data_IF_965627778360
#
_entry.id   IF_965627778360
#
_cell.length_a   1.000
_cell.length_b   1.000
_cell.length_c   1.000
_cell.angle_alpha   90.00
_cell.angle_beta   90.00
_cell.angle_gamma   90.00
#
_symmetry.space_group_name_H-M   'P 1'
#
loop_
_entity.id
_entity.type
_entity.pdbx_description
1 polymer ?
#
# COMPACT_ATOMS: atom_id res chain seq x y z
N UNK A 1 1.66 19.68 -77.08
CA UNK A 1 0.68 19.35 -76.03
C UNK A 1 1.44 18.17 -75.00
N UNK A 2 2.76 17.87 -75.51
CA UNK A 2 3.17 16.68 -74.49
C UNK A 2 3.65 16.87 -73.50
N UNK A 3 4.58 17.78 -73.01
CA UNK A 3 5.23 18.68 -71.80
C UNK A 3 4.32 19.12 -70.15
N UNK A 4 3.09 19.21 -70.58
CA UNK A 4 1.85 19.44 -69.40
C UNK A 4 1.19 18.58 -68.97
N UNK A 5 1.63 17.24 -68.98
CA UNK A 5 1.07 15.92 -68.76
C UNK A 5 2.13 15.06 -67.39
N UNK A 6 3.46 15.78 -68.13
CA UNK A 6 3.96 15.30 -67.00
C UNK A 6 4.19 16.06 -65.64
N UNK A 7 4.14 17.03 -65.40
CA UNK A 7 3.94 18.43 -64.23
C UNK A 7 2.79 18.15 -63.55
N UNK A 8 1.78 17.56 -64.05
CA UNK A 8 0.58 17.62 -63.03
C UNK A 8 0.98 15.95 -62.62
N UNK A 9 1.39 14.93 -63.18
CA UNK A 9 1.64 13.75 -62.54
C UNK A 9 2.69 14.15 -61.47
N UNK A 10 3.77 14.40 -61.41
CA UNK A 10 4.64 14.66 -60.66
C UNK A 10 4.03 15.48 -59.57
N UNK A 11 3.19 16.55 -59.46
CA UNK A 11 2.55 16.70 -58.51
C UNK A 11 1.62 16.68 -57.57
N UNK A 12 1.04 15.85 -58.46
CA UNK A 12 -0.19 14.65 -57.37
C UNK A 12 0.52 13.57 -56.96
N UNK A 13 1.66 13.07 -57.66
CA UNK A 13 2.58 11.92 -57.02
C UNK A 13 3.20 12.78 -55.52
N UNK A 14 3.50 13.60 -55.53
CA UNK A 14 3.97 14.20 -54.23
C UNK A 14 2.73 14.37 -52.83
N UNK A 15 1.55 15.20 -53.50
CA UNK A 15 0.91 15.14 -52.99
C UNK A 15 0.23 14.41 -52.35
N UNK A 16 0.13 13.02 -52.65
CA UNK A 16 -0.25 11.83 -52.18
C UNK A 16 0.94 11.05 -51.45
N UNK A 17 2.04 11.46 -51.89
CA UNK A 17 3.33 11.07 -50.92
C UNK A 17 3.42 11.95 -49.94
N UNK A 18 3.16 13.36 -49.32
CA UNK A 18 2.61 14.27 -48.22
C UNK A 18 1.72 13.70 -47.78
N UNK A 19 0.29 13.38 -48.19
CA UNK A 19 -0.53 12.96 -47.48
C UNK A 19 -0.12 11.34 -46.94
N UNK A 20 0.27 10.55 -47.16
CA UNK A 20 0.80 9.69 -47.02
C UNK A 20 2.15 10.03 -45.81
N UNK A 21 2.65 10.38 -45.43
CA UNK A 21 3.64 11.17 -44.63
C UNK A 21 2.63 11.90 -43.69
N UNK A 22 1.95 12.17 -43.59
CA UNK A 22 0.97 13.12 -42.69
C UNK A 22 0.16 11.95 -41.80
N UNK A 23 -0.55 11.01 -42.87
CA UNK A 23 -0.75 10.01 -42.12
C UNK A 23 0.43 8.89 -40.77
N UNK A 24 1.06 9.17 -40.91
CA UNK A 24 2.25 8.57 -40.32
C UNK A 24 2.56 9.14 -38.87
N UNK A 25 2.30 10.60 -38.66
CA UNK A 25 2.22 10.89 -37.37
C UNK A 25 1.37 9.74 -36.12
N UNK A 26 2.46 9.18 -35.77
CA UNK A 26 1.59 8.32 -34.62
C UNK A 26 1.24 9.28 -33.45
N UNK A 27 0.26 9.80 -33.20
CA UNK A 27 -0.43 10.32 -31.69
C UNK A 27 -0.05 9.13 -30.67
N UNK A 28 0.89 9.09 -30.44
CA UNK A 28 1.54 8.55 -28.71
C UNK A 28 -0.37 8.25 -28.07
N UNK A 29 -0.97 9.40 -28.03
CA UNK A 29 -1.82 9.06 -27.44
C UNK A 29 -3.17 8.13 -27.54
N UNK A 30 -3.04 7.36 -28.98
CA UNK A 30 -4.31 6.37 -29.79
C UNK A 30 -3.64 5.15 -28.91
N UNK A 31 -2.18 4.98 -28.94
CA UNK A 31 -1.86 3.55 -28.29
C UNK A 31 -2.24 3.86 -26.85
N UNK A 32 -1.52 4.99 -26.16
CA UNK A 32 -1.92 5.11 -24.77
C UNK A 32 -3.16 4.59 -24.02
N UNK A 33 -4.21 5.39 -24.89
CA UNK A 33 -5.98 5.36 -24.72
C UNK A 33 -5.99 3.56 -25.06
N UNK A 34 -5.86 3.18 -26.13
CA UNK A 34 -6.09 1.88 -26.15
C UNK A 34 -5.71 0.69 -25.30
N UNK A 35 -4.20 1.03 -24.85
CA UNK A 35 -3.79 0.11 -23.83
C UNK A 35 -4.60 0.47 -22.50
N UNK A 36 -4.70 1.75 -21.93
CA UNK A 36 -5.93 1.94 -20.88
C UNK A 36 -6.84 1.32 -21.50
N UNK A 37 -7.74 1.35 -22.25
CA UNK A 37 -9.05 0.86 -22.18
C UNK A 37 -8.79 -0.71 -22.51
N UNK A 38 -7.71 -1.65 -22.77
CA UNK A 38 -7.61 -2.82 -23.17
C UNK A 38 -6.77 -3.61 -21.50
N UNK A 39 -6.46 -2.50 -21.01
CA UNK A 39 -5.12 -3.25 -19.80
C UNK A 39 -5.57 -2.52 -18.69
N UNK A 40 -6.51 -1.65 -18.22
CA UNK A 40 -6.70 -0.98 -17.33
C UNK A 40 -5.36 0.23 -17.09
N UNK A 41 -5.35 0.95 -16.03
CA UNK A 41 -4.30 1.64 -15.48
C UNK A 41 -3.17 0.80 -14.85
N UNK A 42 -1.79 1.20 -15.16
CA UNK A 42 -0.82 0.74 -14.94
C UNK A 42 -0.94 0.43 -13.55
N UNK A 43 -0.80 -0.80 -12.68
CA UNK A 43 -0.89 -1.11 -11.62
C UNK A 43 0.74 -1.16 -10.94
N UNK A 44 1.28 -1.00 -9.98
CA UNK A 44 2.29 -1.22 -9.07
C UNK A 44 2.23 -2.15 -8.11
N UNK A 45 3.14 -3.19 -8.59
CA UNK A 45 3.10 -4.64 -7.88
C UNK A 45 3.18 -4.45 -6.73
N UNK A 46 3.25 -5.16 -5.46
CA UNK A 46 3.37 -5.05 -4.14
C UNK A 46 4.51 -5.56 -4.38
N UNK A 47 5.35 -5.26 -3.19
CA UNK A 47 6.91 -5.49 -2.65
C UNK A 47 7.07 -6.64 -2.10
N UNK A 48 6.26 -7.21 -1.31
CA UNK A 48 6.22 -8.77 -0.92
C UNK A 48 6.31 -9.57 -2.01
N UNK A 49 5.17 -9.15 -2.90
CA UNK A 49 5.34 -10.18 -4.26
C UNK A 49 6.87 -10.20 -5.16
N UNK A 50 7.07 -8.92 -5.17
CA UNK A 50 8.39 -8.59 -6.24
C UNK A 50 9.67 -9.26 -5.53
N UNK A 51 9.42 -8.99 -4.52
CA UNK A 51 11.03 -9.49 -3.43
C UNK A 51 11.06 -11.18 -3.12
N UNK A 52 9.58 -11.34 -2.88
CA UNK A 52 9.55 -13.12 -2.52
C UNK A 52 9.45 -14.14 -3.68
N UNK A 53 9.03 -13.47 -4.21
CA UNK A 53 8.12 -13.95 -5.67
C UNK A 53 6.69 -15.02 -5.30
N UNK A 54 6.34 -14.73 -3.76
CA UNK A 54 5.15 -15.33 -3.33
C UNK A 54 3.96 -14.31 -3.48
N UNK A 55 3.05 -15.07 -2.60
CA UNK A 55 1.55 -13.78 -2.74
C UNK A 55 0.30 -14.03 -1.46
N UNK A 56 0.47 -13.53 -0.96
CA UNK A 56 -0.11 -13.25 0.83
C UNK A 56 -1.85 -13.85 0.05
N UNK A 57 -2.52 -13.42 -1.13
CA UNK A 57 -3.53 -13.98 -1.92
C UNK A 57 -3.95 -15.08 -2.19
N UNK A 58 -4.97 -15.49 -1.52
CA UNK A 58 -5.72 -16.81 -1.87
C UNK A 58 -6.13 -17.00 -0.63
N UNK A 59 -7.78 -18.37 -1.09
CA UNK A 59 -8.55 -18.56 -0.43
C UNK A 59 -7.71 -19.62 0.92
N UNK A 60 -6.57 -19.97 0.45
CA UNK A 60 -5.71 -21.12 0.77
C UNK A 60 -4.86 -20.95 1.95
N UNK A 61 -4.31 -19.73 1.71
CA UNK A 61 -3.46 -18.62 2.48
C UNK A 61 -4.07 -18.39 3.66
N UNK A 62 -3.51 -18.29 5.29
CA UNK A 62 -4.46 -17.78 6.52
C UNK A 62 -3.20 -17.01 6.74
N UNK A 63 -3.32 -15.56 7.35
CA UNK A 63 -2.39 -14.14 7.67
C UNK A 63 -3.04 -14.28 9.19
N UNK A 64 -1.81 -13.94 9.67
CA UNK A 64 -1.79 -13.56 11.42
C UNK A 64 -1.55 -12.10 11.17
N UNK A 65 -1.97 -11.16 11.76
CA UNK A 65 -1.36 -9.73 12.08
C UNK A 65 -1.34 -9.41 13.04
N UNK A 66 0.06 -9.17 13.68
CA UNK A 66 0.34 -8.72 15.15
C UNK A 66 1.03 -7.52 15.34
N UNK A 67 1.20 -6.06 16.02
CA UNK A 67 2.08 -5.01 16.47
C UNK A 67 2.33 -5.15 17.76
N UNK A 68 3.85 -5.09 17.64
CA UNK A 68 4.58 -4.05 18.53
C UNK A 68 4.49 -2.71 18.88
N UNK A 69 4.46 -2.35 19.94
CA UNK A 69 4.69 -0.64 20.76
C UNK A 69 5.35 -0.50 21.81
N UNK A 70 6.49 0.15 21.55
CA UNK A 70 7.54 0.30 22.95
C UNK A 70 6.14 0.79 23.83
N UNK A 71 6.97 0.62 25.06
CA UNK A 71 5.89 1.12 26.22
C UNK A 71 5.89 2.73 26.59
N UNK A 72 6.65 3.11 26.33
CA UNK A 72 6.63 4.74 26.26
C UNK A 72 5.72 5.35 25.03
N UNK A 73 5.38 4.71 24.01
CA UNK A 73 4.39 4.54 22.81
C UNK A 73 3.17 4.25 23.67
N UNK A 74 2.98 3.26 24.25
CA UNK A 74 2.14 2.92 24.78
C UNK A 74 1.35 3.88 26.23
N UNK A 75 1.71 4.60 26.71
CA UNK A 75 1.57 5.28 27.50
C UNK A 75 0.82 6.68 27.14
N UNK A 76 1.24 7.38 25.92
CA UNK A 76 0.85 8.55 24.84
C UNK A 76 -0.43 7.82 24.33
N UNK A 77 -0.59 6.69 24.04
CA UNK A 77 -1.11 6.31 22.71
C UNK A 77 -1.72 4.63 23.56
N UNK A 78 -2.48 4.59 24.52
CA UNK A 78 -3.25 3.14 25.00
C UNK A 78 -3.71 2.42 23.91
N UNK A 79 -3.26 0.77 23.78
CA UNK A 79 -3.72 0.01 22.56
C UNK A 79 -3.19 0.83 21.15
N UNK A 80 -2.40 1.38 21.10
CA UNK A 80 -2.04 1.54 19.59
C UNK A 80 -1.57 0.61 19.28
N UNK A 81 -1.06 -0.44 19.56
CA UNK A 81 -0.49 -1.69 18.80
C UNK A 81 -1.63 -2.13 18.43
N UNK A 82 -2.96 -2.88 19.09
CA UNK A 82 -3.95 -3.26 18.67
C UNK A 82 -4.27 -2.56 17.88
N UNK A 83 -4.62 -1.48 18.40
CA UNK A 83 -5.34 -0.54 16.79
C UNK A 83 -4.81 -0.43 15.59
N UNK A 84 -3.25 -0.21 15.07
CA UNK A 84 -2.73 -0.58 14.02
C UNK A 84 -2.96 -1.87 13.45
N UNK A 85 -2.53 -2.86 14.59
CA UNK A 85 -3.18 -4.41 13.86
C UNK A 85 -4.27 -4.91 13.09
N UNK A 86 -5.26 -3.66 13.74
CA UNK A 86 -6.92 -4.30 13.65
C UNK A 86 -7.01 -3.19 11.96
N UNK A 87 -6.40 -2.23 12.39
CA UNK A 87 -6.60 -1.65 10.97
C UNK A 87 -5.67 -2.29 9.75
N UNK A 88 -4.78 -2.44 9.85
CA UNK A 88 -4.07 -3.19 8.76
C UNK A 88 -4.74 -4.51 8.44
N UNK A 89 -5.50 -5.51 9.65
CA UNK A 89 -5.52 -6.91 9.37
C UNK A 89 -7.58 -6.40 8.45
N UNK A 90 -8.08 -5.79 8.74
CA UNK A 90 -9.27 -4.91 8.12
C UNK A 90 -8.78 -4.55 6.66
N UNK A 91 -7.92 -3.75 6.43
CA UNK A 91 -7.25 -3.53 4.97
C UNK A 91 -6.96 -4.81 4.63
N UNK A 92 -6.03 -5.27 4.83
CA UNK A 92 -6.03 -6.50 3.72
C UNK A 92 -7.31 -7.50 3.59
N UNK A 93 -7.45 -7.77 4.56
CA UNK A 93 -9.36 -8.34 4.60
C UNK A 93 -10.07 -7.86 3.43
N UNK A 94 -9.81 -6.75 3.26
CA UNK A 94 -11.02 -6.08 2.26
C UNK A 94 -10.39 -5.84 0.35
N UNK A 95 -9.07 -6.20 0.80
CA UNK A 95 -8.28 -6.35 -0.52
C UNK A 95 -8.26 -7.96 -0.78
N UNK A 96 -8.75 -9.08 -0.28
CA UNK A 96 -8.80 -10.65 -0.71
C UNK A 96 -7.73 -11.05 0.12
N UNK A 97 -7.09 -10.69 1.30
CA UNK A 97 -6.30 -11.54 1.97
C UNK A 97 -7.08 -12.33 2.97
N UNK A 98 -7.21 -13.52 3.24
CA UNK A 98 -7.75 -14.36 4.12
C UNK A 98 -6.74 -14.60 5.81
N UNK A 99 -7.36 -13.14 6.09
CA UNK A 99 -6.74 -13.05 7.73
C UNK A 99 -7.69 -13.47 8.84
N UNK A 100 -6.68 -13.99 9.87
CA UNK A 100 -7.02 -14.19 11.12
C UNK A 100 -8.01 -12.71 11.35
N UNK A 101 -9.44 -12.59 12.34
CA UNK A 101 -9.79 -11.78 13.19
C UNK A 101 -9.21 -10.92 14.16
N UNK A 102 -8.96 -9.39 13.77
CA UNK A 102 -8.26 -9.15 14.82
C UNK A 102 -8.08 -9.54 16.22
N UNK A 103 -9.56 -9.95 16.67
CA UNK A 103 -10.19 -9.71 17.97
C UNK A 103 -9.27 -11.02 18.39
N UNK A 104 -9.37 -11.90 18.03
CA UNK A 104 -9.14 -13.25 17.95
C UNK A 104 -7.51 -13.37 18.75
N UNK A 105 -6.40 -12.91 17.73
CA UNK A 105 -5.18 -12.14 18.33
C UNK A 105 -4.68 -11.25 19.67
N UNK A 106 -5.74 -10.16 19.54
CA UNK A 106 -5.87 -9.40 20.56
C UNK A 106 -6.11 -10.26 21.66
N UNK A 107 -7.51 -11.35 21.38
CA UNK A 107 -7.96 -12.01 22.78
C UNK A 107 -6.07 -12.63 23.35
N UNK A 108 -5.87 -13.49 22.55
CA UNK A 108 -4.76 -14.59 22.48
C UNK A 108 -3.26 -13.12 23.41
N UNK A 109 -3.13 -12.50 22.41
CA UNK A 109 -2.30 -11.81 22.88
C UNK A 109 -2.18 -11.12 24.48
N UNK A 110 -3.54 -10.51 25.06
CA UNK A 110 -3.71 -10.60 26.21
C UNK A 110 -3.74 -11.25 27.12
N UNK A 111 -3.85 -12.59 26.61
CA UNK A 111 -3.61 -14.14 27.61
C UNK A 111 -2.02 -14.37 27.76
N UNK A 112 -1.26 -13.97 26.58
CA UNK A 112 0.07 -14.69 26.88
C UNK A 112 0.61 -13.56 27.01
N UNK A 113 0.75 -12.35 27.67
CA UNK A 113 1.21 -11.38 27.87
C UNK A 113 2.99 -11.31 27.82
N UNK A 114 3.63 -12.83 27.72
CA UNK A 114 5.09 -12.91 27.61
C UNK A 114 5.40 -13.43 26.62
N UNK A 115 4.55 -13.68 25.33
CA UNK A 115 4.76 -13.42 24.21
C UNK A 115 6.41 -12.86 23.82
N UNK A 116 6.95 -13.05 22.66
CA UNK A 116 8.11 -12.63 22.44
C UNK A 116 8.46 -12.60 20.88
N UNK A 117 7.76 -13.59 19.84
CA UNK A 117 7.80 -14.16 18.66
C UNK A 117 6.72 -14.27 18.27
N UNK A 118 6.36 -13.69 16.52
CA UNK A 118 5.71 -13.57 15.95
C UNK A 118 5.10 -15.53 15.69
N UNK A 119 6.13 -16.17 15.64
CA UNK A 119 5.64 -17.84 15.13
C UNK A 119 4.83 -18.20 16.61
N UNK A 120 4.93 -17.71 17.79
CA UNK A 120 3.89 -18.07 18.71
C UNK A 120 2.70 -17.96 18.41
N UNK A 121 2.42 -16.84 17.58
CA UNK A 121 0.88 -16.28 17.34
C UNK A 121 0.55 -17.17 16.00
N UNK A 122 1.83 -17.72 14.95
CA UNK A 122 1.46 -18.62 13.70
C UNK A 122 1.16 -19.56 13.80
N UNK A 123 1.84 -20.55 15.27
CA UNK A 123 1.54 -21.44 16.27
C UNK A 123 -0.22 -21.80 16.10
N UNK A 124 0.09 -20.76 17.16
CA UNK A 124 -1.62 -20.71 18.60
C UNK A 124 -2.74 -20.31 17.09
N UNK A 125 -2.75 -20.43 15.82
CA UNK A 125 -4.20 -19.53 15.22
C UNK A 125 -3.56 -20.65 13.48
N UNK A 126 -2.78 -21.32 13.54
CA UNK A 126 -2.60 -22.23 12.34
C UNK A 126 -2.44 -21.52 11.32
N UNK A 127 -1.67 -20.13 10.91
CA UNK A 127 -1.66 -19.40 10.00
C UNK A 127 -0.30 -19.87 9.19
N UNK A 128 -0.51 -19.92 7.64
CA UNK A 128 0.43 -19.52 7.05
C UNK A 128 1.45 -18.73 7.01
N UNK A 129 1.25 -17.26 6.93
CA UNK A 129 2.33 -16.11 7.50
C UNK A 129 1.90 -15.49 8.72
N UNK A 130 2.19 -14.75 9.79
CA UNK A 130 2.63 -14.03 10.25
C UNK A 130 3.03 -12.26 9.62
N UNK A 131 2.10 -11.57 9.84
CA UNK A 131 3.04 -10.18 9.48
C UNK A 131 3.27 -9.43 10.82
N UNK A 132 3.61 -9.17 11.23
CA UNK A 132 4.53 -8.73 12.21
C UNK A 132 4.62 -7.21 11.85
N UNK A 133 4.27 -6.14 12.82
CA UNK A 133 4.26 -4.60 12.79
C UNK A 133 5.17 -4.02 13.97
N UNK A 134 6.89 -3.60 13.48
CA UNK A 134 7.10 -3.17 14.92
C UNK A 134 7.05 -1.38 15.00
N UNK A 135 6.49 -0.78 15.86
CA UNK A 135 6.51 0.62 15.69
C UNK A 135 7.69 1.25 16.60
N UNK A 136 8.31 1.44 15.87
CA UNK A 136 9.43 2.52 16.31
C UNK A 136 8.97 4.05 16.81
N UNK A 137 8.20 4.42 16.28
CA UNK A 137 7.56 6.24 16.71
C UNK A 137 6.13 6.19 15.85
N UNK A 138 5.46 6.88 16.88
CA UNK A 138 4.07 7.13 16.64
C UNK A 138 3.67 8.68 16.64
N UNK A 139 3.04 9.28 16.15
CA UNK A 139 2.44 11.12 16.87
C UNK A 139 1.50 11.10 15.96
N UNK A 140 0.81 11.91 16.22
CA UNK A 140 -0.55 12.78 15.92
C UNK A 140 -0.68 14.30 15.41
N UNK A 141 0.74 14.94 16.19
CA UNK A 141 1.18 15.98 16.06
C UNK A 141 2.17 16.57 15.38
N UNK A 142 1.86 18.06 14.23
CA UNK A 142 3.35 18.55 13.42
C UNK A 142 4.15 18.95 14.62
N UNK A 143 5.60 18.38 14.46
CA UNK A 143 7.16 18.88 15.22
C UNK A 143 6.61 20.48 15.51
N UNK A 144 6.78 20.59 16.69
CA UNK A 144 7.12 21.79 17.83
C UNK A 144 5.58 22.45 17.43
N UNK A 145 4.47 21.88 17.47
CA UNK A 145 2.72 21.96 17.50
C UNK A 145 2.05 21.66 18.45
N UNK A 146 1.07 22.32 18.83
CA UNK A 146 0.05 21.63 19.11
C UNK A 146 -1.74 21.91 18.63
N UNK A 147 -1.41 22.73 17.59
CA UNK A 147 -2.53 23.44 16.97
C UNK A 147 -2.79 22.57 15.80
N UNK A 148 -1.58 21.72 15.38
CA UNK A 148 -1.29 21.01 13.99
C UNK A 148 -1.63 19.99 14.10
N UNK A 149 -2.37 19.28 13.10
CA UNK A 149 -2.00 17.56 12.92
C UNK A 149 -1.43 17.41 11.85
N UNK A 150 -0.37 16.58 12.29
CA UNK A 150 0.19 15.83 11.31
C UNK A 150 0.69 14.59 11.81
N UNK A 151 -0.07 13.49 11.24
CA UNK A 151 0.55 12.03 11.97
C UNK A 151 1.76 11.41 11.02
N UNK A 152 2.71 10.68 12.19
CA UNK A 152 3.65 10.51 11.80
C UNK A 152 3.86 9.29 12.47
N UNK A 153 4.39 7.62 11.88
CA UNK A 153 4.90 6.92 12.21
C UNK A 153 6.15 6.14 11.15
N UNK A 154 6.92 5.77 11.90
CA UNK A 154 8.39 5.20 11.73
C UNK A 154 7.86 3.41 12.12
N UNK A 155 8.00 2.50 11.46
CA UNK A 155 7.75 1.68 11.81
C UNK A 155 8.69 0.13 11.04
N UNK A 156 8.46 -1.17 11.38
CA UNK A 156 9.35 -2.03 10.57
C UNK A 156 7.81 -3.26 10.55
N UNK A 157 7.71 -3.48 9.11
CA UNK A 157 7.20 -4.92 8.34
C UNK A 157 7.68 -5.84 8.29
N UNK A 158 7.67 -7.08 9.09
CA UNK A 158 7.90 -8.01 8.84
C UNK A 158 6.97 -9.70 8.42
N UNK A 159 7.45 -10.47 7.44
CA UNK A 159 6.34 -11.37 7.13
C UNK A 159 7.77 -12.50 7.92
N UNK A 160 6.70 -13.48 8.43
CA UNK A 160 7.39 -15.10 8.89
C UNK A 160 6.35 -16.23 7.95
N UNK A 161 6.97 -17.02 7.12
CA UNK A 161 6.31 -17.99 6.51
C UNK A 161 6.46 -18.94 7.59
N UNK A 162 5.40 -19.33 8.24
CA UNK A 162 5.06 -20.78 9.16
C UNK A 162 5.45 -22.41 8.84
N UNK A 163 6.24 -22.92 9.23
CA UNK A 163 6.60 -24.48 8.43
C UNK A 163 5.25 -25.35 9.74
N UNK A 164 5.24 -26.78 8.43
CA UNK A 164 4.62 -28.03 9.52
C UNK A 164 4.55 -27.90 10.73
N UNK A 165 5.46 -27.02 11.27
CA UNK A 165 5.74 -27.59 12.86
C UNK A 165 5.58 -26.42 13.68
N UNK A 166 4.88 -25.14 13.12
CA UNK A 166 5.21 -24.14 13.79
C UNK A 166 6.19 -23.04 13.99
N UNK A 167 7.61 -23.52 13.65
CA UNK A 167 8.63 -22.40 13.30
C UNK A 167 8.50 -21.47 12.34
N UNK A 168 8.57 -20.23 12.60
CA UNK A 168 8.59 -18.86 11.71
C UNK A 168 9.87 -18.76 10.93
N UNK A 169 10.20 -18.66 9.26
CA UNK A 169 11.08 -17.72 9.07
C UNK A 169 11.02 -16.52 8.23
N UNK A 170 11.62 -15.60 9.00
CA UNK A 170 11.48 -14.25 8.52
C UNK A 170 11.84 -14.34 6.95
N UNK A 171 10.82 -14.01 6.27
CA UNK A 171 11.29 -13.71 4.22
C UNK A 171 11.11 -12.91 3.67
N UNK A 172 10.45 -11.49 4.47
CA UNK A 172 10.03 -10.59 3.96
C UNK A 172 10.45 -9.30 5.38
N UNK A 173 10.83 -7.89 4.84
CA UNK A 173 10.93 -6.69 6.15
C UNK A 173 10.98 -5.83 5.31
N UNK A 174 10.13 -4.42 5.75
CA UNK A 174 10.15 -3.23 5.01
C UNK A 174 10.32 -2.35 6.01
N UNK A 175 10.92 -1.18 6.13
CA UNK A 175 10.82 -0.39 6.71
C UNK A 175 9.72 1.16 6.27
N UNK A 176 9.23 1.44 7.01
CA UNK A 176 7.96 2.41 6.76
C UNK A 176 8.06 3.76 7.56
N UNK A 177 8.50 4.64 6.86
CA UNK A 177 8.47 5.91 7.10
C UNK A 177 7.12 6.67 6.74
N UNK A 178 5.97 7.14 7.41
CA UNK A 178 5.13 7.34 6.92
C UNK A 178 4.54 8.69 8.17
N UNK A 179 4.28 10.03 7.04
CA UNK A 179 3.58 11.22 7.36
C UNK A 179 2.10 11.62 6.84
N UNK A 180 1.25 12.19 7.35
CA UNK A 180 -0.11 12.24 6.71
C UNK A 180 -0.59 13.49 7.62
N UNK A 181 -0.98 14.73 6.61
CA UNK A 181 -1.08 14.58 5.03
C UNK A 181 0.34 15.11 5.22
N UNK A 182 0.65 14.82 3.68
CA UNK A 182 1.95 14.76 3.10
C UNK A 182 2.62 16.35 2.83
N UNK A 183 1.86 17.72 2.66
CA UNK A 183 2.11 18.73 2.18
C UNK A 183 1.77 19.62 3.41
N UNK A 184 0.43 20.01 3.97
CA UNK A 184 -0.44 20.38 4.43
C UNK A 184 -0.98 20.30 5.93
N UNK A 185 -0.10 20.46 6.63
CA UNK A 185 -0.80 20.17 8.11
C UNK A 185 -2.18 20.64 8.69
N UNK A 186 -2.91 19.75 9.27
CA UNK A 186 -4.45 20.39 8.94
C UNK A 186 -4.78 21.25 10.77
N UNK A 187 -5.48 21.97 10.61
CA UNK A 187 -5.88 22.94 12.18
C UNK A 187 -6.80 22.04 13.33
N UNK A 188 -6.23 21.84 14.31
CA UNK A 188 -6.97 21.19 15.50
C UNK A 188 -8.17 22.00 15.74
N UNK A 189 -8.44 23.05 15.04
CA UNK A 189 -9.79 24.07 15.03
C UNK A 189 -10.61 22.91 13.74
N UNK A 190 -10.55 22.24 13.27
CA UNK A 190 -11.23 21.83 11.90
C UNK A 190 -11.96 20.51 11.84
N UNK A 191 -10.89 19.31 13.07
CA UNK A 191 -11.43 18.17 13.52
C UNK A 191 -10.81 17.97 14.82
N UNK A 192 -11.31 16.86 15.65
CA UNK A 192 -10.80 16.22 16.53
C UNK A 192 -9.76 15.95 16.15
N UNK A 193 -8.99 15.46 17.62
CA UNK A 193 -7.28 14.22 18.16
C UNK A 193 -7.91 12.54 17.45
N UNK A 194 -9.53 12.67 17.81
CA UNK A 194 -9.80 10.99 17.79
C UNK A 194 -10.55 10.87 16.24
N UNK A 195 -11.09 11.72 15.92
CA UNK A 195 -11.28 11.59 14.34
C UNK A 195 -9.95 11.60 13.31
N UNK A 196 -9.35 12.26 14.21
CA UNK A 196 -7.83 12.33 12.86
C UNK A 196 -7.18 11.25 12.96
N UNK A 197 -6.88 10.65 14.16
CA UNK A 197 -6.50 9.30 14.86
C UNK A 197 -6.87 8.75 13.53
N UNK A 198 -8.38 8.28 13.12
CA UNK A 198 -8.77 7.63 12.44
C UNK A 198 -8.70 7.64 11.26
N UNK A 199 -8.37 8.58 10.57
CA UNK A 199 -8.34 8.84 9.16
C UNK A 199 -6.99 8.93 9.17
N UNK A 200 -5.66 9.03 10.25
CA UNK A 200 -4.26 8.92 10.27
C UNK A 200 -3.95 6.57 10.09
N UNK A 201 -4.45 6.55 10.95
CA UNK A 201 -4.70 5.33 11.22
C UNK A 201 -4.76 4.22 9.76
N UNK A 202 -6.17 4.70 9.00
CA UNK A 202 -6.67 4.43 7.66
C UNK A 202 -5.57 4.33 6.52
N UNK A 203 -5.27 5.44 6.86
CA UNK A 203 -3.32 6.04 5.55
C UNK A 203 -2.91 4.99 5.86
N UNK A 204 -2.48 4.78 7.24
CA UNK A 204 -1.04 4.27 7.48
C UNK A 204 -1.79 2.56 7.28
N UNK A 205 -2.48 2.15 7.24
CA UNK A 205 -3.33 0.63 6.93
C UNK A 205 -2.87 0.46 5.37
N UNK A 206 -3.36 1.41 5.11
CA UNK A 206 -3.76 1.88 2.90
C UNK A 206 -2.36 1.75 2.75
N UNK A 207 -1.11 2.36 3.15
CA UNK A 207 -0.07 2.18 2.97
C UNK A 207 1.06 1.17 2.96
N UNK A 208 0.67 0.83 4.41
CA UNK A 208 1.24 -0.60 5.07
C UNK A 208 0.85 -1.88 3.72
N UNK A 209 -0.97 -2.15 3.40
CA UNK A 209 -1.37 -3.21 2.70
C UNK A 209 -0.79 -2.79 1.21
N UNK A 210 -0.09 -1.83 1.13
CA UNK A 210 0.12 -1.71 -0.43
C UNK A 210 1.38 -2.67 -0.34
N UNK A 211 1.96 -3.09 0.60
CA UNK A 211 3.78 -3.67 0.16
C UNK A 211 3.11 -5.37 0.16
N UNK A 212 1.51 -5.60 0.20
CA UNK A 212 0.74 -7.25 -0.20
C UNK A 212 -0.49 -7.44 -1.16
N UNK A 213 -0.86 -5.91 -1.58
CA UNK A 213 -1.97 -6.16 -2.74
C UNK A 213 -1.73 -4.81 -3.61
N UNK A 214 -1.75 -4.85 -4.97
CA UNK A 214 -1.49 -4.36 -5.95
C UNK A 214 -1.93 -2.85 -5.31
N UNK A 215 -1.66 -1.95 -6.28
CA UNK A 215 -2.13 -0.37 -6.13
C UNK A 215 -2.00 0.21 -7.47
N UNK A 216 -2.79 1.71 -7.94
CA UNK A 216 -2.68 2.44 -9.04
C UNK A 216 -1.93 3.49 -8.34
N UNK A 217 -0.68 3.43 -9.72
CA UNK A 217 0.22 4.81 -9.59
C UNK A 217 -0.97 5.92 -8.83
N UNK A 218 -1.86 6.21 -8.83
CA UNK A 218 -2.49 7.37 -8.50
C UNK A 218 -3.04 6.90 -6.71
N UNK A 219 -3.11 6.13 -6.20
CA UNK A 219 -3.65 5.88 -4.85
C UNK A 219 -3.19 6.79 -4.03
N UNK A 220 -2.17 7.41 -3.73
CA UNK A 220 -1.31 8.43 -3.03
C UNK A 220 -1.22 9.75 -3.27
N UNK A 221 -2.64 10.25 -4.38
CA UNK A 221 -2.83 11.86 -4.93
C UNK A 221 -3.51 12.26 -3.51
N UNK A 222 -4.79 11.66 -3.17
CA UNK A 222 -5.52 12.01 -1.51
C UNK A 222 -4.97 12.47 -0.60
N UNK A 223 -3.58 11.68 -0.52
CA UNK A 223 -2.70 12.21 0.40
C UNK A 223 -2.20 13.57 0.78
N UNK A 224 -1.76 14.23 -0.36
CA UNK A 224 -1.45 15.86 -0.69
C UNK A 224 -2.35 16.94 -0.22
N UNK A 225 -3.38 16.27 0.42
CA UNK A 225 -4.57 17.25 0.80
C UNK A 225 -4.59 17.38 2.36
#
# INVERSE_FOLDING_TARGET
MTRMLSRSRRLVAGMLLLAGMMALLPGCSQFVLLGLLLGGPPTVEPDFDAETGLSLKGKDITVAVVCYAPTELKWNFPKIDAEVSSAVAYRLAEHGINVIHPDYIRAWVDENSDWERADEIGRAFEADYVIELELASFGLYEENSTTLFRGRTEAYVNVFEMDEVGEGERIFTKEIDFAFPTRVPRSTYDQTPISFKREYLSRLSEKIGFLFYERFSGDMMPWAS
#
